data_IF_710254142069
#
_entry.id   IF_710254142069
#
_cell.length_a   1.000
_cell.length_b   1.000
_cell.length_c   1.000
_cell.angle_alpha   90.00
_cell.angle_beta   90.00
_cell.angle_gamma   90.00
#
_symmetry.space_group_name_H-M   'P 1'
#
loop_
_entity.id
_entity.type
_entity.pdbx_description
1 polymer ?
#
# COMPACT_ATOMS: atom_id res chain seq x y z
N UNK A 1 14.66 0.55 0.55
CA UNK A 1 15.49 0.75 -0.53
C UNK A 1 17.25 0.65 -0.17
N UNK A 2 17.32 -0.72 -0.44
CA UNK A 2 18.87 -0.83 0.09
C UNK A 2 19.80 -0.55 -1.42
N UNK A 3 19.09 0.17 -2.36
CA UNK A 3 20.44 0.79 -3.61
C UNK A 3 20.91 1.75 -3.03
N UNK A 4 20.36 2.84 -1.75
CA UNK A 4 21.26 3.76 -1.81
C UNK A 4 22.32 3.94 -0.86
N UNK A 5 22.82 2.47 -0.31
CA UNK A 5 23.63 2.35 0.73
C UNK A 5 24.74 1.56 0.34
N UNK A 6 24.49 0.96 -0.42
CA UNK A 6 25.22 -0.07 -1.12
C UNK A 6 26.35 0.22 -2.55
N UNK A 7 27.94 -0.19 -2.97
CA UNK A 7 28.08 -0.10 -4.60
C UNK A 7 27.14 -1.08 -5.24
N UNK A 8 26.88 -0.40 -6.28
CA UNK A 8 26.13 -1.32 -7.63
C UNK A 8 26.51 -3.05 -7.64
N UNK A 9 27.65 -3.43 -7.90
CA UNK A 9 27.97 -5.04 -7.30
C UNK A 9 27.39 -5.63 -6.52
N UNK A 10 27.35 -5.04 -4.81
CA UNK A 10 26.65 -5.30 -4.14
C UNK A 10 24.67 -5.51 -3.88
N UNK A 11 24.43 -4.37 -4.36
CA UNK A 11 22.68 -4.02 -4.93
C UNK A 11 22.12 -5.58 -6.06
N UNK A 12 22.95 -5.82 -7.18
CA UNK A 12 22.73 -6.66 -7.60
C UNK A 12 22.64 -8.24 -7.37
N UNK A 13 23.94 -8.11 -6.42
CA UNK A 13 23.88 -9.22 -5.61
C UNK A 13 23.24 -9.76 -4.29
N UNK A 14 22.73 -8.48 -3.91
CA UNK A 14 21.57 -8.71 -2.83
C UNK A 14 20.05 -8.79 -3.27
N UNK A 15 19.80 -8.47 -4.45
CA UNK A 15 18.57 -8.51 -5.61
C UNK A 15 18.37 -10.09 -5.79
N UNK A 16 19.50 -11.00 -5.80
CA UNK A 16 19.09 -12.71 -6.26
C UNK A 16 18.70 -12.94 -4.82
N UNK A 17 18.82 -12.46 -3.75
CA UNK A 17 18.25 -12.97 -2.29
C UNK A 17 17.10 -12.21 -1.75
N UNK A 18 16.85 -11.15 -2.22
CA UNK A 18 15.98 -10.00 -1.33
C UNK A 18 14.67 -10.53 -1.35
N UNK A 19 13.86 -11.57 -2.25
CA UNK A 19 12.36 -12.06 -1.94
C UNK A 19 12.78 -13.15 -0.80
N UNK A 20 13.69 -14.18 -0.62
CA UNK A 20 14.09 -15.24 0.19
C UNK A 20 13.99 -14.22 1.16
N UNK A 21 14.66 -13.28 1.66
CA UNK A 21 14.98 -12.09 2.88
C UNK A 21 13.85 -11.99 3.53
N UNK A 22 13.21 -11.30 2.18
CA UNK A 22 12.10 -10.77 2.17
C UNK A 22 11.16 -11.64 3.27
N UNK A 23 10.80 -12.94 2.51
CA UNK A 23 9.69 -14.29 3.08
C UNK A 23 9.89 -15.00 4.42
N UNK A 24 10.82 -14.73 4.47
CA UNK A 24 12.00 -15.25 5.80
C UNK A 24 11.83 -14.10 7.15
N UNK A 25 12.16 -12.45 6.72
CA UNK A 25 12.30 -11.72 7.83
C UNK A 25 11.24 -10.92 7.91
N UNK A 26 10.42 -10.67 7.23
CA UNK A 26 8.94 -10.17 7.23
C UNK A 26 7.56 -10.66 7.14
N UNK A 27 7.94 -12.09 5.98
CA UNK A 27 5.94 -12.61 6.23
C UNK A 27 6.39 -13.96 7.20
N UNK A 28 7.20 -14.85 7.20
CA UNK A 28 7.23 -15.51 8.52
C UNK A 28 6.91 -15.33 9.13
N UNK A 29 7.56 -14.25 10.35
CA UNK A 29 6.97 -13.66 11.67
C UNK A 29 5.18 -13.82 11.73
N UNK A 30 4.71 -13.45 11.28
CA UNK A 30 3.24 -13.40 11.32
C UNK A 30 2.49 -14.69 11.29
N UNK A 31 3.42 -15.85 10.93
CA UNK A 31 2.89 -17.16 11.43
C UNK A 31 1.44 -17.84 10.62
N UNK A 32 0.48 -17.69 11.20
CA UNK A 32 -1.08 -18.18 11.01
C UNK A 32 -1.66 -16.99 10.37
N UNK A 33 -1.29 -15.55 10.41
CA UNK A 33 -1.98 -14.41 10.69
C UNK A 33 -1.82 -13.87 8.88
N UNK A 34 -3.30 -14.20 8.49
CA UNK A 34 -3.50 -13.95 6.69
C UNK A 34 -2.51 -12.71 6.74
N UNK A 35 -1.56 -12.82 5.37
CA UNK A 35 -0.37 -11.89 4.53
C UNK A 35 -0.76 -11.46 3.41
N UNK A 36 -1.52 -10.61 2.68
CA UNK A 36 -1.86 -10.23 1.79
C UNK A 36 -0.22 -9.21 1.18
N UNK A 37 -0.10 -9.44 0.21
CA UNK A 37 1.59 -8.86 -0.68
C UNK A 37 0.16 -7.27 -1.75
N UNK A 38 1.28 -6.58 -1.47
CA UNK A 38 1.06 -5.72 -2.54
C UNK A 38 2.25 -5.70 -3.24
N UNK A 39 2.44 -5.27 -4.43
CA UNK A 39 3.58 -5.43 -5.59
C UNK A 39 4.03 -3.69 -5.39
N UNK A 40 5.38 -3.59 -5.42
CA UNK A 40 5.90 -2.21 -5.70
C UNK A 40 6.58 -2.20 -6.85
N UNK A 41 7.15 -0.67 -7.16
CA UNK A 41 8.44 -0.57 -8.13
C UNK A 41 9.36 -1.83 -8.70
N UNK A 42 10.19 -1.77 -7.06
CA UNK A 42 11.33 -2.18 -7.17
C UNK A 42 11.25 -4.18 -7.41
N UNK A 43 10.06 -4.10 -7.41
CA UNK A 43 9.11 -5.91 -7.92
C UNK A 43 9.70 -5.92 -9.66
N UNK A 44 9.54 -4.36 -9.88
CA UNK A 44 9.31 -4.79 -12.06
C UNK A 44 10.19 -4.15 -12.35
N UNK A 45 11.50 -3.43 -11.71
CA UNK A 45 12.89 -3.00 -12.34
C UNK A 45 13.56 -4.38 -12.55
N UNK A 46 13.74 -4.38 -13.57
CA UNK A 46 14.69 -5.20 -14.65
C UNK A 46 16.35 -5.60 -13.43
N UNK A 47 16.65 -6.98 -13.13
CA UNK A 47 16.25 -8.25 -13.89
C UNK A 47 14.89 -8.67 -13.58
N UNK A 48 14.41 -8.48 -12.23
CA UNK A 48 12.75 -8.15 -11.80
C UNK A 48 11.35 -8.12 -12.99
N UNK A 49 10.41 -9.04 -12.50
CA UNK A 49 9.70 -8.47 -13.67
C UNK A 49 8.58 -9.24 -13.08
N UNK A 50 6.87 -8.63 -13.11
CA UNK A 50 5.92 -8.73 -12.54
C UNK A 50 5.18 -10.16 -12.50
N UNK A 51 5.80 -11.09 -14.27
CA UNK A 51 5.23 -12.21 -13.89
C UNK A 51 6.38 -13.15 -13.13
N UNK A 52 7.70 -12.81 -12.85
CA UNK A 52 8.38 -13.59 -11.52
C UNK A 52 8.26 -13.40 -10.27
N UNK A 53 7.65 -12.16 -9.88
CA UNK A 53 6.98 -11.53 -9.33
C UNK A 53 5.17 -12.92 -8.55
N UNK A 54 5.05 -12.62 -9.89
CA UNK A 54 3.50 -13.49 -9.52
C UNK A 54 3.77 -14.91 -8.64
N UNK A 55 4.71 -15.43 -10.03
CA UNK A 55 5.26 -17.03 -9.71
C UNK A 55 6.19 -17.00 -8.61
N UNK A 56 7.12 -16.23 -7.95
CA UNK A 56 7.69 -16.47 -6.33
C UNK A 56 6.68 -16.73 -5.30
N UNK A 57 5.29 -15.33 -5.46
CA UNK A 57 4.83 -15.17 -4.59
C UNK A 57 3.16 -16.13 -4.38
N UNK A 58 2.73 -17.04 -5.39
CA UNK A 58 2.08 -17.64 -5.81
C UNK A 58 1.12 -18.13 -4.63
N UNK A 59 2.11 -18.60 -3.68
CA UNK A 59 1.28 -19.02 -2.71
C UNK A 59 0.46 -18.12 -1.49
N UNK A 60 0.87 -16.83 -1.72
CA UNK A 60 0.22 -15.66 -1.07
C UNK A 60 -0.80 -15.17 -1.79
N UNK A 61 -0.41 -14.67 -3.37
CA UNK A 61 -1.62 -14.24 -4.25
C UNK A 61 -2.50 -15.20 -4.87
N UNK A 62 -2.34 -16.63 -4.32
CA UNK A 62 -3.42 -17.71 -4.45
C UNK A 62 -3.84 -18.22 -3.39
N UNK A 63 -3.65 -17.63 -2.46
CA UNK A 63 -4.24 -17.90 -0.98
C UNK A 63 -5.45 -18.26 -1.40
N UNK A 64 -6.35 -19.41 -0.43
CA UNK A 64 -7.71 -19.72 -0.34
C UNK A 64 -8.38 -18.98 -0.29
N UNK A 65 -8.82 -17.75 0.52
CA UNK A 65 -9.51 -16.83 0.42
C UNK A 65 -9.56 -15.42 -1.05
N UNK A 66 -8.20 -15.56 -1.59
CA UNK A 66 -8.41 -14.94 -2.47
C UNK A 66 -8.59 -15.89 -3.97
N UNK A 67 -8.17 -17.40 -4.00
CA UNK A 67 -8.96 -18.18 -4.94
C UNK A 67 -10.42 -18.00 -4.94
N UNK A 68 -11.46 -18.32 -3.51
CA UNK A 68 -12.59 -18.48 -3.73
C UNK A 68 -12.91 -17.17 -4.01
N UNK A 69 -12.61 -15.84 -3.58
CA UNK A 69 -12.91 -14.68 -3.97
C UNK A 69 -13.21 -14.33 -5.06
N UNK A 70 -12.15 -15.13 -6.29
CA UNK A 70 -11.80 -14.74 -7.59
C UNK A 70 -12.84 -15.69 -8.19
N UNK A 71 -12.97 -17.11 -7.90
CA UNK A 71 -13.66 -18.27 -8.19
C UNK A 71 -15.48 -17.98 -7.96
N UNK A 72 -15.63 -16.51 -7.38
CA UNK A 72 -17.07 -16.64 -6.59
C UNK A 72 -17.55 -15.55 -7.81
N UNK A 73 -16.47 -14.17 -8.07
CA UNK A 73 -16.41 -13.07 -8.86
C UNK A 73 -16.62 -13.73 -10.54
N UNK A 74 -15.74 -14.73 -10.96
CA UNK A 74 -15.85 -15.56 -12.12
C UNK A 74 -15.37 -17.04 -12.37
N UNK A 75 -16.71 -18.01 -11.85
CA UNK A 75 -16.02 -19.58 -12.00
C UNK A 75 -15.07 -19.58 -12.84
N UNK A 76 -14.97 -18.95 -13.66
CA UNK A 76 -13.81 -19.29 -14.84
C UNK A 76 -12.48 -18.57 -14.87
N UNK A 77 -12.30 -17.68 -13.98
CA UNK A 77 -11.15 -16.79 -13.96
C UNK A 77 -10.02 -17.99 -12.98
N UNK A 78 -9.21 -18.62 -13.42
CA UNK A 78 -8.18 -19.26 -12.85
C UNK A 78 -6.64 -18.26 -12.69
N UNK A 79 -6.78 -17.38 -13.02
CA UNK A 79 -5.71 -16.30 -13.54
C UNK A 79 -5.33 -15.75 -12.26
N UNK A 80 -4.10 -15.90 -11.50
CA UNK A 80 -3.51 -15.45 -10.37
C UNK A 80 -2.62 -13.78 -11.24
N UNK A 81 -3.21 -12.95 -10.33
CA UNK A 81 -2.87 -11.83 -10.51
C UNK A 81 -2.16 -10.94 -9.42
N UNK A 82 -1.12 -10.15 -9.62
CA UNK A 82 -0.89 -8.47 -8.91
C UNK A 82 -1.81 -8.14 -8.18
N UNK A 83 -3.10 -8.13 -8.98
CA UNK A 83 -3.83 -7.32 -8.18
C UNK A 83 -5.02 -7.92 -7.65
N UNK A 84 -5.97 -7.80 -7.10
CA UNK A 84 -7.01 -9.20 -6.28
C UNK A 84 -7.87 -8.16 -5.58
N UNK A 85 -8.69 -8.40 -5.16
CA UNK A 85 -9.80 -8.51 -3.46
C UNK A 85 -10.29 -9.48 -2.62
N UNK A 86 -10.87 -9.23 -1.73
CA UNK A 86 -11.15 -10.33 -0.65
C UNK A 86 -12.19 -9.44 0.22
N UNK A 87 -13.22 -10.30 0.63
CA UNK A 87 -14.41 -9.50 0.97
C UNK A 87 -13.87 -9.81 2.72
N UNK A 88 -14.20 -8.88 3.82
CA UNK A 88 -14.51 -9.98 4.67
C UNK A 88 -15.02 -8.80 6.16
N UNK A 89 -16.01 -9.61 6.67
CA UNK A 89 -16.86 -8.47 8.02
C UNK A 89 -17.34 -6.91 7.62
N UNK A 90 -18.06 -7.58 5.51
CA UNK A 90 -18.40 -6.41 5.11
C UNK A 90 -17.68 -5.08 4.97
N UNK A 91 -16.38 -5.18 4.55
CA UNK A 91 -15.14 -4.50 3.83
C UNK A 91 -14.76 -4.93 2.82
N UNK A 92 -14.76 -4.67 1.64
CA UNK A 92 -13.84 -4.98 0.70
C UNK A 92 -12.40 -4.47 0.37
N UNK A 93 -11.33 -5.51 0.43
CA UNK A 93 -9.87 -5.10 0.44
C UNK A 93 -9.55 -5.03 -0.68
N UNK A 94 -9.31 -4.34 -1.17
CA UNK A 94 -8.73 -4.46 -2.77
C UNK A 94 -6.96 -3.85 -3.01
N UNK A 95 -6.67 -4.64 -3.67
CA UNK A 95 -4.60 -4.15 -3.85
C UNK A 95 -5.02 -4.03 -4.85
N UNK A 96 -4.56 -2.97 -5.62
CA UNK A 96 -4.01 -2.34 -6.99
C UNK A 96 -2.63 -2.76 -7.36
N UNK A 97 -2.45 -2.22 -8.60
CA UNK A 97 -0.79 -2.68 -9.20
C UNK A 97 -0.73 -1.61 -9.80
N UNK A 98 -0.07 -0.24 -9.74
CA UNK A 98 0.12 0.36 -10.39
C UNK A 98 1.71 0.77 -10.56
N UNK A 99 2.91 -0.79 -10.11
CA UNK A 99 3.99 -0.31 -9.57
C UNK A 99 5.01 -0.34 -10.88
N UNK A 100 4.25 -0.18 -12.38
CA UNK A 100 5.25 -0.64 -13.62
C UNK A 100 4.71 0.63 -14.80
N UNK A 101 5.82 1.90 -14.33
CA UNK A 101 5.56 2.95 -15.15
C UNK A 101 3.93 4.05 -14.34
N UNK A 102 4.10 3.72 -13.57
CA UNK A 102 3.05 4.04 -12.42
C UNK A 102 1.91 4.60 -13.23
N UNK A 103 1.60 3.11 -13.46
CA UNK A 103 -0.16 2.96 -14.04
C UNK A 103 -0.97 1.52 -14.05
N UNK A 104 -1.87 1.97 -14.35
CA UNK A 104 -3.11 0.84 -14.38
C UNK A 104 -3.45 0.53 -15.82
N UNK A 105 -3.18 -1.01 -15.98
CA UNK A 105 -2.99 -1.76 -17.12
C UNK A 105 -4.71 -1.79 -17.36
N UNK A 106 -5.65 -2.02 -19.05
CA UNK A 106 -6.86 -1.73 -19.48
C UNK A 106 -7.32 -3.08 -18.83
N UNK A 107 -6.58 -3.75 -18.40
CA UNK A 107 -7.31 -5.27 -17.76
C UNK A 107 -7.93 -5.08 -16.79
N UNK A 108 -6.68 -4.65 -15.67
CA UNK A 108 -7.04 -3.93 -14.54
C UNK A 108 -7.61 -3.21 -13.90
N UNK A 109 -8.32 -2.21 -15.06
CA UNK A 109 -9.27 -1.13 -14.38
C UNK A 109 -10.64 -1.63 -15.04
N UNK A 110 -10.54 -2.28 -16.05
CA UNK A 110 -11.97 -3.35 -16.35
C UNK A 110 -12.27 -3.73 -15.56
N UNK A 111 -11.31 -4.90 -15.04
CA UNK A 111 -11.81 -5.99 -13.59
C UNK A 111 -12.42 -5.01 -12.22
N UNK A 112 -11.54 -4.06 -12.10
CA UNK A 112 -11.83 -2.66 -10.63
C UNK A 112 -13.04 -2.30 -11.10
N UNK A 113 -13.71 -1.70 -12.31
CA UNK A 113 -15.18 -1.39 -12.80
C UNK A 113 -16.21 -2.36 -12.23
N UNK A 114 -15.91 -3.50 -12.50
CA UNK A 114 -16.36 -4.92 -12.37
C UNK A 114 -16.96 -4.86 -11.05
N UNK A 115 -15.91 -4.95 -10.28
CA UNK A 115 -15.46 -4.86 -8.57
C UNK A 115 -16.53 -4.06 -7.68
N UNK A 116 -15.75 -2.72 -8.11
CA UNK A 116 -16.50 -1.37 -7.66
C UNK A 116 -18.36 -1.77 -8.19
N UNK A 117 -18.29 -2.25 -9.29
CA UNK A 117 -20.47 -2.12 -9.94
C UNK A 117 -20.63 -3.00 -8.88
N UNK A 118 -20.27 -3.93 -8.60
CA UNK A 118 -21.21 -5.04 -7.09
C UNK A 118 -21.17 -4.90 -5.92
N UNK A 119 -20.02 -3.64 -5.52
CA UNK A 119 -19.57 -3.36 -3.91
C UNK A 119 -21.14 -2.31 -4.09
N UNK A 120 -20.74 -1.24 -5.16
CA UNK A 120 -21.44 -0.39 -5.27
C UNK A 120 -23.75 -0.74 -4.99
N UNK A 121 -23.84 -2.14 -5.39
CA UNK A 121 -24.94 -2.18 -5.41
C UNK A 121 -25.17 -3.48 -4.12
N UNK A 122 -24.20 -4.02 -3.92
CA UNK A 122 -24.38 -5.06 -2.68
C UNK A 122 -24.25 -4.31 -1.13
N UNK A 123 -25.89 -4.82 -0.59
CA UNK A 123 -26.01 -4.26 0.53
C UNK A 123 -24.89 -4.94 2.10
N UNK A 124 -24.61 -5.68 1.83
CA UNK A 124 -23.58 -6.62 2.79
C UNK A 124 -22.38 -6.10 3.06
N UNK A 125 -21.71 -5.20 1.80
CA UNK A 125 -20.75 -4.10 1.90
C UNK A 125 -20.80 -2.88 2.28
N UNK A 126 -19.98 -2.98 3.51
CA UNK A 126 -20.09 -1.70 4.35
C UNK A 126 -19.16 -0.47 3.84
N UNK A 127 -18.15 -0.74 3.73
CA UNK A 127 -16.95 0.42 3.26
C UNK A 127 -15.95 -0.52 2.16
N UNK A 128 -15.39 0.20 1.44
CA UNK A 128 -14.02 -0.46 0.89
C UNK A 128 -12.85 0.08 0.87
N UNK A 129 -11.55 -0.47 1.40
CA UNK A 129 -10.24 -0.03 1.74
C UNK A 129 -9.11 -0.45 0.39
N UNK A 130 -8.98 0.41 -0.32
CA UNK A 130 -8.01 0.48 -1.59
C UNK A 130 -6.45 0.10 -1.25
N UNK A 131 -5.82 -0.15 -1.53
CA UNK A 131 -4.58 -0.47 -1.13
C UNK A 131 -3.66 -0.33 -2.35
N UNK A 132 -2.55 0.71 -2.63
CA UNK A 132 -1.75 0.39 -3.82
C UNK A 132 -0.08 1.11 -3.27
N UNK A 133 0.59 0.75 -4.87
CA UNK A 133 1.87 0.79 -4.21
C UNK A 133 2.19 2.67 -4.56
N UNK A 134 1.99 3.53 -5.73
CA UNK A 134 1.86 5.06 -5.68
C UNK A 134 0.69 5.78 -5.53
N UNK A 135 0.55 6.92 -4.51
CA UNK A 135 -0.84 7.50 -4.51
C UNK A 135 -1.22 7.91 -5.70
N UNK A 136 -2.73 8.16 -5.75
CA UNK A 136 -3.18 8.65 -7.04
C UNK A 136 -2.94 10.12 -7.71
N UNK A 137 -3.09 10.78 -8.47
CA UNK A 137 -2.96 12.20 -9.03
C UNK A 137 -3.43 13.12 -7.72
N UNK A 138 -2.69 14.45 -8.05
CA UNK A 138 -3.48 15.22 -7.27
C UNK A 138 -3.41 15.17 -6.05
N UNK A 139 -2.48 14.36 -5.07
CA UNK A 139 -2.32 14.43 -3.78
C UNK A 139 -1.16 15.00 -3.00
N UNK A 140 -0.68 15.26 -1.83
CA UNK A 140 0.04 15.84 -1.17
C UNK A 140 1.35 15.30 -1.61
N UNK A 141 1.29 14.31 -2.32
CA UNK A 141 2.88 13.26 -2.27
C UNK A 141 3.75 13.93 -3.60
N UNK A 142 3.66 14.94 -4.18
CA UNK A 142 3.88 15.42 -5.60
C UNK A 142 5.57 15.14 -5.51
N UNK A 143 5.72 14.38 -6.83
CA UNK A 143 7.48 13.68 -7.16
C UNK A 143 7.29 12.39 -6.84
N UNK A 144 6.15 11.97 -6.21
CA UNK A 144 6.53 10.47 -5.58
C UNK A 144 4.71 10.41 -5.71
N UNK A 145 4.22 10.04 -6.83
CA UNK A 145 2.76 9.47 -6.83
C UNK A 145 2.15 9.59 -8.61
N UNK A 146 1.10 9.07 -9.02
CA UNK A 146 0.84 8.99 -10.22
C UNK A 146 0.90 10.60 -11.11
N UNK A 147 0.85 11.82 -10.76
CA UNK A 147 0.99 12.40 -11.05
C UNK A 147 2.67 13.04 -12.27
N UNK A 148 3.39 12.03 -11.72
CA UNK A 148 4.63 11.83 -12.29
C UNK A 148 4.85 11.85 -13.92
N UNK A 149 4.11 11.41 -14.02
CA UNK A 149 3.70 11.05 -15.67
C UNK A 149 2.55 11.16 -16.65
N UNK A 150 2.40 11.72 -17.62
CA UNK A 150 0.96 11.87 -18.02
C UNK A 150 0.00 10.52 -18.39
N UNK A 151 0.54 9.38 -18.54
CA UNK A 151 -0.01 8.22 -18.36
C UNK A 151 -0.61 7.88 -17.40
N UNK A 152 0.28 7.91 -16.31
CA UNK A 152 0.06 7.17 -14.87
C UNK A 152 -1.15 8.30 -14.25
N UNK A 153 -0.91 9.66 -14.75
CA UNK A 153 -1.83 10.88 -14.21
C UNK A 153 -3.23 10.30 -14.90
N UNK A 154 -3.43 10.20 -15.96
CA UNK A 154 -4.71 9.90 -16.78
C UNK A 154 -5.20 8.51 -16.15
N UNK A 155 -4.86 7.62 -16.21
CA UNK A 155 -4.82 6.41 -15.14
C UNK A 155 -5.36 6.07 -14.13
N UNK A 156 -4.97 6.96 -13.49
CA UNK A 156 -4.60 7.61 -11.98
C UNK A 156 -6.26 8.21 -11.60
N UNK A 157 -6.61 9.61 -12.43
CA UNK A 157 -7.68 9.70 -12.35
C UNK A 157 -9.08 9.10 -13.18
N UNK A 158 -8.54 8.72 -13.50
CA UNK A 158 -9.86 7.56 -14.05
C UNK A 158 -9.94 6.74 -12.50
N UNK A 159 -9.20 6.01 -12.27
CA UNK A 159 -9.39 5.31 -10.65
C UNK A 159 -10.44 5.87 -9.51
N UNK A 160 -9.54 7.30 -9.90
CA UNK A 160 -9.98 8.09 -8.75
C UNK A 160 -11.16 8.25 -8.94
N UNK A 161 -11.88 8.98 -10.08
CA UNK A 161 -13.23 9.08 -10.30
C UNK A 161 -14.25 7.70 -10.05
N UNK A 162 -13.62 6.45 -10.49
CA UNK A 162 -14.76 5.54 -9.88
C UNK A 162 -14.63 5.37 -8.61
N UNK A 163 -13.74 5.65 -8.25
CA UNK A 163 -13.96 5.49 -6.53
C UNK A 163 -14.86 6.48 -6.03
N UNK A 164 -14.58 7.67 -6.13
CA UNK A 164 -15.48 8.77 -6.23
C UNK A 164 -17.19 8.55 -6.47
N UNK A 165 -17.33 7.51 -7.46
CA UNK A 165 -18.79 7.49 -7.59
C UNK A 165 -19.30 6.10 -6.41
N UNK A 166 -18.40 5.36 -5.97
CA UNK A 166 -18.39 4.43 -5.02
C UNK A 166 -19.01 5.39 -3.48
N UNK A 167 -18.11 6.20 -3.36
CA UNK A 167 -18.03 6.83 -2.31
C UNK A 167 -19.53 7.68 -2.37
N UNK A 168 -20.11 7.81 -3.34
CA UNK A 168 -21.38 8.19 -2.90
C UNK A 168 -22.62 7.49 -2.45
N UNK A 169 -22.00 6.17 -2.42
CA UNK A 169 -22.93 5.22 -1.57
C UNK A 169 -22.13 4.34 -0.25
N UNK A 170 -21.53 4.21 0.02
CA UNK A 170 -20.39 3.66 0.80
C UNK A 170 -18.91 4.61 0.98
N UNK A 171 -18.38 4.46 2.20
CA UNK A 171 -16.91 4.96 2.65
C UNK A 171 -16.01 4.16 2.02
N UNK A 172 -15.31 4.58 1.21
CA UNK A 172 -14.05 4.45 0.31
C UNK A 172 -12.46 5.02 0.90
N UNK A 173 -11.82 4.56 1.41
CA UNK A 173 -10.56 4.84 1.87
C UNK A 173 -8.98 3.90 0.80
N UNK A 174 -8.11 5.33 1.11
CA UNK A 174 -7.45 4.53 0.08
C UNK A 174 -5.55 4.51 0.95
N UNK A 175 -4.82 3.74 0.79
CA UNK A 175 -3.82 3.21 1.73
C UNK A 175 -2.82 3.09 0.27
N UNK A 176 -1.59 4.29 0.47
CA UNK A 176 -0.31 4.36 -0.77
C UNK A 176 0.92 4.03 0.22
N UNK A 177 1.59 3.63 -0.35
CA UNK A 177 3.24 3.46 0.15
C UNK A 177 4.05 4.52 -0.73
N UNK A 178 5.43 3.60 -1.38
CA UNK A 178 5.97 4.11 -1.97
C UNK A 178 7.12 5.53 -1.89
N UNK A 179 6.04 6.68 -0.95
CA UNK A 179 7.01 7.39 -0.28
C UNK A 179 7.52 7.52 1.04
N UNK A 180 8.43 7.13 1.15
CA UNK A 180 9.20 6.93 2.54
C UNK A 180 8.81 7.61 4.01
N UNK A 181 7.36 8.31 4.23
CA UNK A 181 7.34 8.68 5.45
C UNK A 181 5.63 8.21 5.62
N UNK A 182 5.06 8.90 6.48
CA UNK A 182 3.05 8.71 6.83
C UNK A 182 2.79 10.01 6.73
N UNK A 183 1.87 9.89 6.02
CA UNK A 183 0.62 10.88 5.53
C UNK A 183 -0.58 10.96 5.87
N UNK A 184 -1.44 11.54 6.76
CA UNK A 184 -2.64 11.15 6.09
C UNK A 184 -3.52 12.27 5.63
N UNK A 185 -4.84 12.00 5.10
CA UNK A 185 -5.13 13.66 4.21
C UNK A 185 -4.54 13.92 2.99
N UNK A 186 -4.09 12.73 2.17
CA UNK A 186 -3.05 13.36 1.42
C UNK A 186 -3.66 13.63 -0.26
N UNK A 187 -4.98 13.56 -0.50
CA UNK A 187 -6.56 13.98 -1.03
C UNK A 187 -6.94 15.48 -0.91
N UNK A 188 -6.93 15.93 0.22
CA UNK A 188 -7.30 17.19 1.22
C UNK A 188 -6.35 18.38 0.07
N UNK A 189 -6.47 18.57 -1.18
CA UNK A 189 -6.31 19.25 -1.90
C UNK A 189 -6.87 20.27 -2.78
N UNK A 190 -6.69 21.48 -3.05
CA UNK A 190 -7.78 22.57 -3.79
C UNK A 190 -7.96 21.87 -4.95
N UNK A 191 -7.54 20.77 -5.69
CA UNK A 191 -7.72 20.04 -6.83
C UNK A 191 -8.84 19.22 -6.92
N UNK A 192 -8.97 18.62 -5.89
CA UNK A 192 -10.25 17.24 -5.01
C UNK A 192 -11.21 17.80 -4.44
N UNK A 193 -11.03 19.15 -3.49
CA UNK A 193 -12.05 19.80 -3.80
C UNK A 193 -13.24 20.24 -4.70
N UNK A 194 -12.11 21.05 -6.08
CA UNK A 194 -13.26 21.58 -7.17
C UNK A 194 -13.34 20.10 -8.64
N UNK A 195 -12.70 18.76 -7.93
CA UNK A 195 -12.81 18.30 -9.06
C UNK A 195 -13.67 17.03 -8.28
N UNK A 196 -14.56 16.98 -7.61
CA UNK A 196 -15.55 15.79 -7.01
C UNK A 196 -15.42 15.02 -5.92
N UNK A 197 -14.72 15.31 -4.70
CA UNK A 197 -14.42 15.79 -3.49
C UNK A 197 -12.81 14.31 -3.24
N UNK A 198 -12.96 14.97 -1.78
CA UNK A 198 -11.70 14.06 -1.40
C UNK A 198 -12.50 12.59 -0.87
N UNK A 199 -11.04 11.84 -0.97
CA UNK A 199 -11.41 10.70 -0.76
C UNK A 199 -10.30 10.08 0.70
N UNK A 200 -10.49 9.66 2.00
CA UNK A 200 -10.00 9.56 2.77
C UNK A 200 -8.51 8.57 2.12
N UNK A 201 -6.86 8.94 2.72
CA UNK A 201 -6.33 8.54 1.91
C UNK A 201 -4.86 8.74 2.87
N UNK A 202 -4.07 7.51 2.60
CA UNK A 202 -2.59 7.35 3.56
C UNK A 202 -1.40 7.29 2.60
N UNK A 203 -0.19 8.09 3.43
CA UNK A 203 0.38 7.11 2.85
C UNK A 203 1.60 6.51 3.74
N UNK A 204 1.46 5.13 3.82
CA UNK A 204 2.53 4.35 5.05
C UNK A 204 3.28 3.69 4.28
N UNK A 205 4.72 4.52 4.43
CA UNK A 205 6.02 4.26 3.83
C UNK A 205 7.23 4.18 4.98
N UNK A 206 6.69 3.77 5.87
CA UNK A 206 7.31 3.65 7.17
C UNK A 206 8.48 2.15 7.20
N UNK A 207 8.21 1.51 6.70
CA UNK A 207 8.77 -0.03 6.80
C UNK A 207 10.01 -0.40 7.21
N UNK A 208 11.20 0.83 6.94
CA UNK A 208 12.23 0.64 6.92
C UNK A 208 13.53 1.21 5.64
N UNK A 209 12.72 1.07 4.65
CA UNK A 209 13.64 1.85 3.09
C UNK A 209 14.13 3.27 3.64
N UNK A 210 14.78 3.47 2.74
CA UNK A 210 15.39 5.48 2.79
C UNK A 210 14.65 6.05 2.58
N UNK A 211 14.63 6.99 4.07
CA UNK A 211 13.67 8.03 4.57
C UNK A 211 13.93 9.09 3.65
N UNK A 212 12.89 9.98 3.17
CA UNK A 212 12.56 10.85 2.43
C UNK A 212 11.94 11.78 3.43
N UNK A 213 12.82 13.05 3.07
CA UNK A 213 11.93 14.52 2.93
C UNK A 213 10.51 14.68 3.28
N UNK A 214 9.36 15.24 4.53
CA UNK A 214 8.53 15.43 3.99
C UNK A 214 8.45 16.73 2.74
N UNK A 215 7.28 16.44 1.97
CA UNK A 215 7.37 17.65 0.98
C UNK A 215 6.81 18.69 1.03
N UNK A 216 7.16 19.96 0.64
CA UNK A 216 6.68 21.19 1.45
C UNK A 216 5.11 21.43 1.47
N UNK A 217 4.07 20.50 0.42
CA UNK A 217 2.79 20.34 0.71
C UNK A 217 2.53 19.97 1.91
N UNK A 218 3.06 18.95 2.81
CA UNK A 218 2.66 18.17 3.96
C UNK A 218 2.13 19.03 5.27
N UNK A 219 2.73 20.23 5.01
CA UNK A 219 1.95 21.42 6.02
C UNK A 219 0.52 21.33 5.70
N UNK A 220 -0.12 20.77 4.62
CA UNK A 220 -1.47 21.18 4.21
C UNK A 220 -1.82 19.60 4.91
N UNK A 221 -1.45 18.33 5.19
CA UNK A 221 -1.92 17.10 5.46
C UNK A 221 -2.59 17.53 7.35
N UNK A 222 -3.72 16.62 7.22
CA UNK A 222 -4.23 16.12 8.39
C UNK A 222 -2.91 15.66 9.46
N UNK A 223 -2.21 15.01 9.33
CA UNK A 223 -1.00 14.37 9.67
C UNK A 223 0.17 14.12 8.64
N UNK A 224 1.11 14.36 9.12
CA UNK A 224 2.38 13.79 8.79
C UNK A 224 3.66 14.13 9.57
N UNK A 225 4.56 12.62 9.02
CA UNK A 225 5.86 12.56 10.12
C UNK A 225 6.80 11.39 9.18
N UNK A 226 8.05 11.80 9.02
CA UNK A 226 9.32 11.18 8.14
C UNK A 226 10.00 10.82 9.58
N UNK A 227 11.28 9.91 9.00
CA UNK A 227 12.64 9.77 9.81
C UNK A 227 11.83 8.62 11.10
N UNK A 228 10.94 7.85 10.87
CA UNK A 228 10.26 7.07 11.54
C UNK A 228 9.65 5.58 11.06
N UNK A 229 10.13 4.42 11.99
CA UNK A 229 9.67 3.45 11.70
C UNK A 229 7.90 2.79 12.07
N UNK A 230 7.36 2.50 11.60
CA UNK A 230 5.88 2.33 12.00
C UNK A 230 4.82 1.71 10.42
N UNK A 231 3.76 1.50 11.39
CA UNK A 231 2.54 0.96 10.84
C UNK A 231 1.21 1.40 10.94
N UNK A 232 0.19 1.08 9.93
CA UNK A 232 -1.16 1.79 10.24
C UNK A 232 -2.24 0.55 10.67
N UNK A 233 -2.56 0.39 12.24
CA UNK A 233 -3.58 -0.41 12.42
C UNK A 233 -5.00 0.61 12.01
N UNK A 234 -6.04 -0.35 11.03
CA UNK A 234 -7.07 -0.11 11.36
C UNK A 234 -7.68 -1.27 11.96
N UNK A 235 -8.79 -0.78 12.50
CA UNK A 235 -9.65 -1.13 13.79
C UNK A 235 -11.39 -1.35 13.00
N UNK A 236 -11.62 -2.52 12.70
CA UNK A 236 -13.16 -2.59 11.93
C UNK A 236 -14.10 -3.09 12.92
N UNK A 237 -15.57 -2.00 13.32
CA UNK A 237 -15.69 -2.26 14.21
C UNK A 237 -17.19 -2.89 13.29
N UNK A 238 -18.27 -3.98 14.17
CA UNK A 238 -19.03 -4.73 13.56
C UNK A 238 -20.55 -4.15 13.86
N UNK A 239 -20.50 -2.94 14.39
CA UNK A 239 -21.67 -2.22 14.49
C UNK A 239 -21.18 -0.69 14.03
N UNK A 240 -19.84 -0.21 13.50
CA UNK A 240 -18.96 1.07 12.87
C UNK A 240 -18.67 1.44 14.77
N UNK A 241 -17.84 2.46 13.78
CA UNK A 241 -17.34 3.32 15.18
C UNK A 241 -18.53 4.25 15.34
N UNK A 242 -19.15 4.87 13.40
CA UNK A 242 -20.08 5.43 13.70
C UNK A 242 -20.59 4.94 12.15
N UNK A 243 -22.15 5.16 11.85
CA UNK A 243 -22.66 4.49 10.56
C UNK A 243 -22.27 5.02 9.45
N UNK A 244 -21.42 6.34 9.74
CA UNK A 244 -20.55 6.84 8.28
C UNK A 244 -19.03 6.76 8.85
N UNK A 245 -18.68 5.99 9.41
CA UNK A 245 -16.81 5.27 9.42
C UNK A 245 -16.99 3.96 10.32
N UNK A 246 -17.17 3.16 9.22
CA UNK A 246 -16.71 2.07 10.06
C UNK A 246 -15.71 1.81 10.37
N UNK A 247 -14.56 2.39 10.01
CA UNK A 247 -13.11 2.01 10.24
C UNK A 247 -12.03 2.94 10.57
N UNK A 248 -11.53 2.61 12.07
CA UNK A 248 -10.82 3.77 12.75
C UNK A 248 -9.21 3.09 12.11
N UNK A 249 -9.13 4.41 11.51
CA UNK A 249 -7.05 4.24 11.33
C UNK A 249 -6.23 5.07 12.31
N UNK A 250 -5.18 4.58 12.68
CA UNK A 250 -3.99 4.82 13.80
C UNK A 250 -2.86 4.36 13.37
N UNK A 251 -1.89 5.31 13.29
CA UNK A 251 -0.89 5.17 13.25
C UNK A 251 -0.12 4.88 14.20
N UNK A 252 0.51 3.77 14.22
CA UNK A 252 1.40 3.00 15.26
C UNK A 252 3.22 3.15 14.88
N UNK A 253 3.45 4.33 15.75
CA UNK A 253 5.27 4.15 15.41
C UNK A 253 5.74 3.14 16.61
N UNK A 254 6.66 2.72 15.93
CA UNK A 254 7.37 1.72 16.48
C UNK A 254 8.73 2.07 16.86
N UNK A 255 8.58 2.00 18.48
CA UNK A 255 9.78 3.06 18.86
C UNK A 255 11.23 2.21 19.16
N UNK A 256 12.38 1.81 19.40
CA UNK A 256 13.40 1.53 19.54
C UNK A 256 13.36 0.72 20.63
N UNK A 257 13.05 1.17 21.95
CA UNK A 257 12.38 -0.10 22.94
C UNK A 257 11.59 -0.97 22.75
N UNK A 258 10.70 -0.93 21.65
CA UNK A 258 9.83 -1.66 21.29
C UNK A 258 10.35 -2.90 20.17
N UNK A 259 11.65 -2.91 19.73
CA UNK A 259 12.20 -3.93 18.99
C UNK A 259 11.73 -5.29 19.76
N UNK A 260 11.53 -6.44 19.07
CA UNK A 260 11.31 -7.70 19.81
C UNK A 260 12.59 -8.24 19.99
N UNK A 261 12.82 -8.59 21.37
CA UNK A 261 14.33 -9.44 21.83
C UNK A 261 15.35 -10.40 20.26
N UNK A 262 14.05 -11.30 20.17
CA UNK A 262 14.70 -12.03 18.51
C UNK A 262 15.37 -11.44 17.72
N UNK A 263 14.74 -9.97 17.40
CA UNK A 263 15.59 -9.13 16.71
C UNK A 263 16.63 -8.90 16.51
N UNK A 264 16.99 -8.34 18.13
CA UNK A 264 17.89 -7.63 18.62
C UNK A 264 18.77 -9.31 18.40
N UNK A 265 18.46 -10.12 18.89
CA UNK A 265 19.99 -11.59 18.92
C UNK A 265 19.99 -11.83 17.72
N UNK A 266 19.30 -11.37 16.36
CA UNK A 266 19.72 -11.91 15.15
C UNK A 266 20.58 -10.80 14.79
N UNK A 267 19.98 -9.35 15.24
CA UNK A 267 20.75 -8.73 14.04
C UNK A 267 21.88 -7.43 14.74
N UNK A 268 21.79 -8.08 16.46
CA UNK A 268 23.05 -7.46 16.92
C UNK A 268 21.84 -6.00 17.53
N UNK A 269 22.43 -5.52 18.94
CA UNK A 269 21.78 -4.26 19.38
C UNK A 269 22.33 -3.39 18.53
N UNK A 270 23.67 -3.33 18.42
CA UNK A 270 24.32 -2.03 18.07
C UNK A 270 23.95 -1.55 16.58
N UNK A 271 23.26 -2.41 16.24
CA UNK A 271 22.49 -2.40 14.44
C UNK A 271 21.80 -1.69 14.65
N UNK A 272 20.28 -2.38 15.58
CA UNK A 272 19.80 -1.71 15.80
C UNK A 272 19.43 -0.37 16.56
N UNK A 273 20.01 -0.20 16.91
CA UNK A 273 20.60 1.48 17.82
C UNK A 273 21.23 2.00 16.78
N UNK A 274 21.64 1.56 15.61
CA UNK A 274 22.27 2.57 14.59
C UNK A 274 20.94 2.91 13.88
N UNK A 275 19.89 2.14 12.98
CA UNK A 275 18.71 2.59 12.41
C UNK A 275 17.69 3.22 13.01
N UNK A 276 17.93 3.25 14.10
CA UNK A 276 17.45 4.50 15.21
C UNK A 276 18.14 5.94 15.31
N UNK A 277 19.25 6.04 15.51
CA UNK A 277 20.33 6.70 15.40
C UNK A 277 20.29 7.59 14.29
N UNK A 278 19.79 6.89 13.28
CA UNK A 278 20.04 8.03 11.81
C UNK A 278 19.29 8.51 11.38
N UNK A 279 18.06 8.49 11.82
CA UNK A 279 16.56 8.90 11.91
C UNK A 279 16.77 9.63 13.04
N UNK A 280 16.72 9.86 14.16
CA UNK A 280 17.38 10.92 15.23
C UNK A 280 18.48 11.87 14.12
N UNK A 281 18.92 11.61 13.74
CA UNK A 281 20.13 12.45 13.29
C UNK A 281 19.29 13.21 12.08
N UNK A 282 18.79 12.66 10.95
CA UNK A 282 17.87 13.09 9.72
C UNK A 282 17.04 13.96 10.34
N UNK A 283 16.61 13.86 11.67
CA UNK A 283 15.64 14.94 11.98
C UNK A 283 15.65 16.50 12.52
N UNK A 284 17.16 16.64 12.97
CA UNK A 284 17.77 18.16 13.05
C UNK A 284 18.38 18.70 11.77
#
# INVERSE_FOLDING_TARGET
>A
DYRSLHPKAAIIEYEKSAWVDFQRSQIEPFGETPFFLGIGNHETIPPKTREEFTLTFADWLDAPVLREQRLSDDPQDHQVRSYYHWIRDGIDFISLDNATVDQFDGAQRKWLKAVLQRDRQNADIRALVVGMHEALPESLARGHSMSDTPTAEATGLEVYADLLEVKKAKPVYILASHSHYVMEGIFDTPYWHDHGGILPGWIIGTAGAVRYALPPAASQAKFAKTLVYGYLLATVSPHGISPDDPIKFEFQQVAEASTPPDVIARYGGDLVHRCYQENAQLSR
#
